data_IF_370424295508
#
_entry.id   IF_370424295508
#
_cell.length_a   1.000
_cell.length_b   1.000
_cell.length_c   1.000
_cell.angle_alpha   90.00
_cell.angle_beta   90.00
_cell.angle_gamma   90.00
#
_symmetry.space_group_name_H-M   'P 1'
#
loop_
_entity.id
_entity.type
_entity.pdbx_description
1 polymer ?
#
# COMPACT_ATOMS: atom_id res chain seq x y z
N UNK A 1 -24.33 -11.10 -19.59
CA UNK A 1 -25.11 -11.21 -20.39
C UNK A 1 -25.77 -12.52 -20.68
N UNK A 2 -25.21 -12.35 -22.08
CA UNK A 2 -25.14 -13.35 -23.55
C UNK A 2 -24.72 -14.95 -22.74
N UNK A 3 -24.45 -15.00 -21.91
CA UNK A 3 -23.68 -16.16 -21.14
C UNK A 3 -24.78 -17.09 -19.96
N UNK A 4 -25.92 -15.94 -19.73
CA UNK A 4 -26.87 -16.41 -18.70
C UNK A 4 -26.25 -16.53 -17.43
N UNK A 5 -25.04 -16.33 -16.66
CA UNK A 5 -24.44 -16.66 -15.71
C UNK A 5 -24.56 -15.59 -14.27
N UNK A 6 -24.91 -16.07 -13.55
CA UNK A 6 -25.17 -15.33 -12.24
C UNK A 6 -23.76 -15.61 -11.34
N UNK A 7 -23.12 -14.30 -11.18
CA UNK A 7 -21.94 -14.09 -10.45
C UNK A 7 -22.31 -14.06 -8.52
N UNK A 8 -21.66 -14.46 -8.11
CA UNK A 8 -21.77 -14.03 -6.65
C UNK A 8 -20.35 -13.33 -6.51
N UNK A 9 -20.61 -13.01 -5.35
CA UNK A 9 -18.92 -12.16 -5.04
C UNK A 9 -18.49 -13.03 -3.91
N UNK A 10 -16.93 -13.57 -3.77
CA UNK A 10 -16.46 -14.47 -2.92
C UNK A 10 -16.63 -13.77 -1.40
N UNK A 11 -16.71 -14.76 -0.55
CA UNK A 11 -16.92 -14.46 1.02
C UNK A 11 -15.91 -13.76 1.69
N UNK A 12 -15.85 -12.79 2.58
CA UNK A 12 -14.71 -11.72 3.08
C UNK A 12 -13.67 -12.89 3.62
N UNK A 13 -12.43 -12.28 2.94
CA UNK A 13 -11.22 -13.03 4.05
C UNK A 13 -11.10 -12.44 5.55
N UNK A 14 -11.25 -13.17 6.54
CA UNK A 14 -11.64 -12.61 7.91
C UNK A 14 -9.99 -12.65 8.36
N UNK A 15 -8.40 -12.79 7.81
CA UNK A 15 -7.59 -12.95 8.07
C UNK A 15 -7.04 -11.52 7.71
N UNK A 16 -6.46 -10.78 8.87
CA UNK A 16 -5.85 -9.44 9.12
C UNK A 16 -4.59 -9.55 9.04
N UNK A 17 -3.93 -9.23 8.33
CA UNK A 17 -2.36 -8.70 7.66
C UNK A 17 -2.17 -7.22 8.52
N UNK A 18 -0.96 -7.35 9.72
CA UNK A 18 -0.57 -6.16 10.08
C UNK A 18 0.55 -5.67 9.81
N UNK A 19 0.85 -4.08 10.18
CA UNK A 19 2.25 -3.85 9.38
C UNK A 19 3.38 -4.43 9.85
N UNK A 20 3.67 -5.42 10.66
CA UNK A 20 4.42 -6.44 11.41
C UNK A 20 4.77 -8.01 10.43
N UNK A 21 4.05 -7.90 10.07
CA UNK A 21 3.64 -9.29 8.94
C UNK A 21 4.50 -9.12 7.55
N UNK A 22 3.98 -7.53 7.31
CA UNK A 22 4.20 -7.40 5.53
C UNK A 22 5.87 -6.46 5.52
N UNK A 23 5.88 -5.79 6.63
CA UNK A 23 6.90 -4.80 5.67
C UNK A 23 8.39 -4.70 7.38
N UNK A 24 8.20 -5.76 8.24
CA UNK A 24 9.22 -5.40 9.32
C UNK A 24 10.32 -6.04 9.15
N UNK A 25 10.88 -6.36 7.94
CA UNK A 25 11.87 -6.95 7.61
C UNK A 25 12.99 -5.72 6.66
N UNK A 26 12.32 -5.17 6.19
CA UNK A 26 12.53 -4.06 5.25
C UNK A 26 12.70 -2.66 6.32
N UNK A 27 13.02 -2.84 7.88
CA UNK A 27 12.44 -1.65 8.66
C UNK A 27 13.47 -0.56 8.62
N UNK A 28 15.28 -1.51 8.57
CA UNK A 28 16.19 -0.59 8.34
C UNK A 28 17.03 -0.46 7.08
N UNK A 29 16.32 -0.37 6.14
CA UNK A 29 17.02 -0.57 4.48
C UNK A 29 16.36 0.51 4.18
N UNK A 30 15.17 1.11 4.39
CA UNK A 30 14.82 2.34 3.27
C UNK A 30 16.10 3.57 3.26
N UNK A 31 15.89 4.06 1.92
CA UNK A 31 17.08 5.49 2.11
C UNK A 31 15.72 6.40 1.69
N UNK A 32 16.46 7.72 1.87
CA UNK A 32 15.52 8.82 1.41
C UNK A 32 16.02 9.06 0.05
N UNK A 33 14.75 9.99 -0.81
CA UNK A 33 14.64 10.15 -2.15
C UNK A 33 16.11 11.63 -2.11
N UNK A 34 16.41 11.70 -3.56
CA UNK A 34 17.25 12.91 -3.19
C UNK A 34 16.65 14.04 -4.03
N UNK A 35 16.68 15.15 -3.55
CA UNK A 35 16.31 16.74 -3.57
C UNK A 35 14.17 15.92 -3.62
N UNK A 36 14.15 15.72 -2.33
CA UNK A 36 12.56 15.69 -1.76
C UNK A 36 12.57 14.23 -2.57
N UNK A 37 12.50 13.80 -4.47
CA UNK A 37 11.49 12.75 -5.20
C UNK A 37 12.40 12.20 -6.29
N UNK A 38 13.28 12.77 -6.05
CA UNK A 38 14.49 11.84 -7.19
C UNK A 38 14.70 10.27 -6.61
N UNK A 39 15.07 9.50 -7.51
CA UNK A 39 15.37 8.01 -6.85
C UNK A 39 16.85 8.18 -6.56
N UNK A 40 17.29 7.02 -5.49
CA UNK A 40 18.35 7.31 -4.90
C UNK A 40 18.98 6.27 -5.30
N UNK A 41 20.06 6.25 -5.85
CA UNK A 41 20.83 4.89 -6.65
C UNK A 41 21.59 3.92 -5.19
N UNK A 42 21.55 4.40 -3.86
CA UNK A 42 21.78 3.53 -2.95
C UNK A 42 20.90 2.53 -2.43
N UNK A 43 19.91 2.81 -2.90
CA UNK A 43 18.78 1.92 -2.62
C UNK A 43 19.30 0.26 -3.04
N UNK A 44 19.99 -0.40 -2.08
CA UNK A 44 19.97 -1.86 -2.44
C UNK A 44 18.73 -2.50 -2.32
N UNK A 45 17.19 -2.23 -1.80
CA UNK A 45 16.44 -2.86 -2.34
C UNK A 45 15.93 -2.33 -3.28
N UNK A 46 15.27 -2.66 -4.30
CA UNK A 46 14.53 -1.91 -5.12
C UNK A 46 13.17 -1.51 -5.17
N UNK A 47 12.75 0.29 -5.17
CA UNK A 47 12.04 0.95 -4.84
C UNK A 47 11.99 0.90 -3.64
N UNK A 48 13.15 0.81 -2.87
CA UNK A 48 12.84 0.66 -1.26
C UNK A 48 13.53 2.19 -0.59
N UNK A 49 13.24 3.26 -1.56
CA UNK A 49 13.50 4.83 -1.02
C UNK A 49 12.33 5.01 -0.84
N UNK A 50 12.11 6.57 0.26
CA UNK A 50 10.69 7.17 0.62
C UNK A 50 10.93 8.73 0.22
N UNK A 51 9.94 9.37 0.34
CA UNK A 51 9.80 10.90 -0.37
C UNK A 51 10.28 11.66 0.85
N UNK A 52 10.64 12.80 0.53
CA UNK A 52 10.92 13.26 1.57
C UNK A 52 10.42 14.59 1.41
N UNK A 53 10.60 15.72 2.34
CA UNK A 53 9.72 17.30 2.20
C UNK A 53 8.39 17.53 3.19
N UNK A 54 7.55 18.54 2.80
CA UNK A 54 6.53 18.82 3.92
C UNK A 54 5.31 17.69 3.47
N UNK A 55 4.48 18.07 4.43
CA UNK A 55 3.21 17.22 4.55
C UNK A 55 2.16 18.14 4.43
N UNK A 56 0.99 17.78 3.42
CA UNK A 56 -0.16 18.67 3.25
C UNK A 56 -1.11 19.04 4.71
N UNK A 57 -1.28 20.49 5.19
CA UNK A 57 -1.60 20.69 6.28
C UNK A 57 -2.73 19.89 6.79
N UNK A 58 -3.95 19.48 5.37
CA UNK A 58 -5.00 18.17 5.66
C UNK A 58 -4.21 16.93 6.25
N UNK A 59 -3.15 16.55 5.43
CA UNK A 59 -2.67 15.42 6.31
C UNK A 59 -2.31 15.24 7.67
N UNK A 60 -1.82 16.36 8.33
CA UNK A 60 -1.99 16.68 9.86
C UNK A 60 -2.80 16.85 10.36
N UNK A 61 -4.06 16.31 9.76
CA UNK A 61 -5.42 16.87 11.18
C UNK A 61 -5.43 15.60 11.67
N UNK A 62 -5.12 14.52 11.43
CA UNK A 62 -5.23 13.08 12.06
C UNK A 62 -4.36 12.71 12.52
N UNK A 63 -3.78 11.81 13.70
CA UNK A 63 -2.76 10.78 13.43
C UNK A 63 -2.63 10.14 12.17
N UNK A 64 -1.28 9.76 11.89
CA UNK A 64 -0.85 9.19 10.84
C UNK A 64 0.27 7.90 10.57
N UNK A 65 0.50 7.86 11.97
CA UNK A 65 1.58 6.66 12.61
C UNK A 65 0.66 5.54 12.95
N UNK A 66 0.55 4.63 12.09
CA UNK A 66 0.09 2.99 12.95
C UNK A 66 1.32 2.60 14.07
N UNK A 67 0.75 1.60 14.25
CA UNK A 67 1.59 0.49 15.45
C UNK A 67 2.02 -0.43 14.57
N UNK A 68 2.98 -1.36 14.68
CA UNK A 68 3.35 -2.40 14.46
C UNK A 68 2.22 -3.91 13.97
N UNK A 69 1.48 -3.80 15.18
CA UNK A 69 0.56 -4.47 15.33
C UNK A 69 -1.16 -4.08 14.71
N UNK A 70 -1.23 -2.91 13.77
CA UNK A 70 -2.51 -2.50 13.44
C UNK A 70 -1.95 -3.16 11.79
N UNK A 71 -2.96 -2.95 10.79
CA UNK A 71 -3.46 -2.81 9.68
C UNK A 71 -3.15 -1.85 9.24
N UNK A 72 -2.32 -1.24 7.71
CA UNK A 72 -1.76 0.12 7.19
C UNK A 72 -3.14 0.77 7.19
N UNK A 73 -2.76 2.00 6.91
CA UNK A 73 -4.05 3.28 6.18
C UNK A 73 -3.66 2.77 4.55
N UNK A 74 -5.06 3.21 3.86
CA UNK A 74 -5.09 2.92 2.34
C UNK A 74 -3.79 3.95 1.92
N UNK A 75 -3.18 3.26 1.04
CA UNK A 75 -2.46 3.25 0.25
C UNK A 75 -3.19 4.83 -0.90
N UNK A 76 -2.52 5.66 -0.74
CA UNK A 76 -2.86 7.02 -1.54
C UNK A 76 -1.97 7.05 -2.62
N UNK A 77 -1.97 7.44 -3.87
CA UNK A 77 -1.70 7.70 -5.01
C UNK A 77 -0.67 9.29 -5.23
N UNK A 78 -0.19 9.17 -4.07
CA UNK A 78 1.00 10.09 -4.31
C UNK A 78 1.68 10.28 -2.97
N UNK A 79 3.41 10.59 -2.91
CA UNK A 79 3.97 10.61 -2.18
C UNK A 79 3.89 11.52 -0.71
N UNK A 80 3.21 12.37 -1.00
CA UNK A 80 2.63 13.57 -0.04
C UNK A 80 1.80 12.65 1.32
N UNK A 81 1.11 11.77 0.68
CA UNK A 81 -0.67 11.33 1.39
C UNK A 81 0.42 10.01 2.04
N UNK A 82 1.42 8.96 1.50
CA UNK A 82 2.26 7.82 1.87
C UNK A 82 2.21 7.89 3.70
N UNK A 83 1.67 7.04 3.97
CA UNK A 83 1.31 6.67 5.30
C UNK A 83 2.93 6.45 6.37
N UNK A 84 2.94 7.01 7.53
CA UNK A 84 4.28 7.44 8.04
C UNK A 84 4.67 6.19 8.70
N UNK A 85 5.75 5.26 8.68
CA UNK A 85 6.39 4.01 9.24
C UNK A 85 6.27 4.16 10.30
N UNK A 86 6.00 2.88 10.92
CA UNK A 86 5.56 2.09 12.70
C UNK A 86 6.79 2.74 13.41
N UNK A 87 7.91 2.93 12.87
CA UNK A 87 9.14 3.20 14.00
C UNK A 87 9.25 4.63 14.11
N UNK A 88 8.21 5.35 13.47
CA UNK A 88 8.11 6.92 13.68
C UNK A 88 7.45 7.05 14.94
N UNK A 89 8.06 8.21 15.60
CA UNK A 89 7.18 8.60 16.63
C UNK A 89 5.42 8.66 16.64
N UNK A 90 5.22 8.79 17.71
CA UNK A 90 3.68 8.88 17.51
C UNK A 90 3.24 10.21 17.31
N UNK A 91 1.81 10.47 17.22
CA UNK A 91 1.53 11.89 16.74
C UNK A 91 0.58 12.46 17.84
N UNK A 92 0.55 13.56 18.24
CA UNK A 92 0.01 13.54 19.66
C UNK A 92 -0.91 14.94 18.64
N UNK A 93 -1.95 14.89 19.43
CA UNK A 93 -3.01 15.53 19.37
C UNK A 93 -2.90 17.01 19.88
N UNK A 94 -2.59 18.27 18.92
CA UNK A 94 -2.55 19.53 20.09
C UNK A 94 -3.57 20.99 19.98
N UNK A 95 -4.39 20.65 19.19
CA UNK A 95 -5.68 21.24 18.42
C UNK A 95 -6.71 20.77 17.89
N UNK A 96 -7.70 20.76 17.66
CA UNK A 96 -8.57 20.77 16.78
C UNK A 96 -8.26 20.06 14.98
N UNK A 97 -8.64 19.39 14.76
CA UNK A 97 -7.82 18.43 13.98
C UNK A 97 -6.75 18.48 13.40
N UNK A 98 -5.65 18.94 14.18
CA UNK A 98 -4.09 19.38 14.35
C UNK A 98 -3.56 18.51 15.26
N UNK A 99 -2.36 17.86 15.19
CA UNK A 99 -1.57 16.41 15.60
C UNK A 99 -0.27 16.87 14.88
N UNK A 100 0.85 16.83 16.25
CA UNK A 100 2.49 16.69 15.28
C UNK A 100 3.00 15.71 15.97
N UNK A 101 4.39 15.58 15.85
CA UNK A 101 4.90 14.48 15.83
C UNK A 101 5.28 14.49 17.83
N UNK A 102 5.12 13.52 18.50
CA UNK A 102 5.24 13.85 19.88
C UNK A 102 7.01 14.12 20.02
N UNK A 103 7.76 13.82 19.56
CA UNK A 103 9.30 13.63 19.86
C UNK A 103 9.46 13.72 17.91
N UNK A 104 10.04 15.46 17.79
CA UNK A 104 10.21 15.67 16.19
C UNK A 104 11.85 15.44 16.14
N UNK A 105 12.50 15.77 17.38
CA UNK A 105 14.35 15.30 17.05
C UNK A 105 14.25 13.84 16.92
N UNK A 106 13.50 12.69 17.10
CA UNK A 106 14.10 11.57 16.90
C UNK A 106 13.77 10.99 15.32
N UNK A 107 13.20 12.19 14.43
CA UNK A 107 13.12 11.69 13.13
C UNK A 107 11.84 11.06 12.63
N UNK A 108 11.61 11.10 11.73
CA UNK A 108 10.07 10.69 10.89
C UNK A 108 10.42 10.17 9.68
N UNK A 109 10.00 8.83 9.16
CA UNK A 109 9.61 8.55 7.41
C UNK A 109 8.46 8.53 7.28
N UNK A 110 8.41 8.66 6.05
CA UNK A 110 6.96 7.81 5.15
C UNK A 110 7.48 6.52 4.83
N UNK A 111 6.43 5.82 4.49
CA UNK A 111 6.21 4.25 4.10
C UNK A 111 7.05 4.82 2.70
N UNK A 112 7.98 3.88 2.31
CA UNK A 112 8.84 3.74 0.59
C UNK A 112 7.69 2.98 0.23
N UNK A 113 8.44 3.65 -1.34
CA UNK A 113 7.47 3.38 -2.50
C UNK A 113 7.06 1.02 -2.54
N UNK A 114 8.48 0.43 -1.70
CA UNK A 114 8.31 -0.67 -2.17
C UNK A 114 7.63 -1.04 -0.79
N UNK A 115 7.69 -0.76 0.54
CA UNK A 115 6.72 -0.64 1.52
C UNK A 115 5.20 -0.74 1.12
N UNK A 116 5.01 0.44 0.22
CA UNK A 116 3.71 0.58 -0.33
C UNK A 116 3.47 -0.74 -0.94
N UNK A 117 4.35 -1.13 -2.16
CA UNK A 117 4.17 -2.25 -3.20
C UNK A 117 3.35 -3.51 -2.06
N UNK A 118 4.47 -3.99 -0.76
CA UNK A 118 4.34 -5.23 -0.22
C UNK A 118 2.26 -4.69 0.63
N UNK A 119 2.74 -3.57 0.96
CA UNK A 119 0.90 -3.43 1.47
C UNK A 119 -0.12 -3.36 0.73
N UNK A 120 0.51 -3.29 -0.75
CA UNK A 120 -0.69 -3.51 -1.99
C UNK A 120 -0.40 -4.62 -2.67
N UNK A 121 0.40 -5.99 -1.75
CA UNK A 121 0.54 -7.45 -2.13
C UNK A 121 1.41 -7.57 -3.62
N UNK A 122 1.74 -6.24 -4.02
CA UNK A 122 2.79 -6.52 -5.02
C UNK A 122 4.48 -7.80 -4.38
N UNK A 123 4.53 -8.81 -5.38
CA UNK A 123 5.58 -9.44 -5.37
C UNK A 123 6.99 -8.74 -4.95
N UNK A 124 7.92 -8.94 -4.20
CA UNK A 124 9.22 -8.66 -4.70
C UNK A 124 10.10 -8.39 -5.60
N UNK A 125 9.88 -9.46 -6.81
CA UNK A 125 10.34 -9.58 -8.05
C UNK A 125 9.45 -8.14 -8.77
N UNK A 126 8.28 -7.51 -8.71
CA UNK A 126 7.99 -6.77 -9.48
C UNK A 126 8.92 -5.08 -8.99
N UNK A 127 9.58 -5.04 -10.30
CA UNK A 127 10.27 -3.39 -9.65
C UNK A 127 9.85 -2.51 -10.82
N UNK A 128 9.20 -1.54 -10.01
CA UNK A 128 8.54 -0.06 -10.85
C UNK A 128 9.56 0.62 -11.26
N UNK A 129 9.56 1.09 -12.49
CA UNK A 129 10.25 1.93 -13.11
C UNK A 129 9.88 3.78 -13.61
N UNK A 130 10.43 4.11 -13.09
CA UNK A 130 10.13 5.77 -12.39
C UNK A 130 11.34 7.01 -12.39
N UNK A 131 11.34 8.34 -12.62
CA UNK A 131 12.61 8.87 -12.83
C UNK A 131 12.12 9.83 -11.50
N UNK A 132 10.89 9.65 -10.71
CA UNK A 132 10.25 10.14 -9.89
C UNK A 132 9.58 9.42 -8.61
N UNK A 133 9.85 9.52 -7.33
CA UNK A 133 9.81 8.72 -6.73
C UNK A 133 8.21 8.77 -6.62
N UNK A 134 7.70 9.97 -6.64
CA UNK A 134 6.23 10.00 -6.48
C UNK A 134 5.48 9.77 -7.31
N UNK A 135 6.08 8.99 -8.64
CA UNK A 135 5.20 7.94 -9.73
C UNK A 135 5.16 6.77 -9.07
N UNK A 136 6.18 6.48 -8.30
CA UNK A 136 6.10 5.39 -7.90
C UNK A 136 4.94 4.57 -6.87
N UNK A 137 5.22 6.01 -6.12
CA UNK A 137 3.72 6.09 -4.96
C UNK A 137 2.35 6.24 -5.62
N UNK A 138 2.27 6.86 -6.77
CA UNK A 138 1.24 7.20 -8.12
C UNK A 138 0.57 5.68 -8.27
N UNK A 139 1.32 4.96 -9.15
CA UNK A 139 1.12 3.65 -9.54
C UNK A 139 1.02 2.90 -8.33
N UNK A 140 1.58 2.55 -7.70
CA UNK A 140 0.83 1.74 -6.42
C UNK A 140 -0.20 1.80 -5.98
N UNK A 141 -1.19 3.42 -5.65
CA UNK A 141 -2.02 3.71 -4.93
C UNK A 141 -3.27 4.10 -6.06
N UNK A 142 -3.03 3.36 -7.03
CA UNK A 142 -3.95 3.61 -8.21
C UNK A 142 -4.47 2.05 -8.50
N UNK A 143 -3.29 1.46 -8.01
CA UNK A 143 -3.58 -0.22 -8.32
C UNK A 143 -4.22 -1.04 -7.61
N UNK A 144 -5.22 -1.70 -7.94
CA UNK A 144 -5.98 -3.11 -7.14
C UNK A 144 -4.60 -3.68 -6.91
N UNK A 145 -5.28 -4.06 -4.95
CA UNK A 145 -4.49 -5.03 -4.65
C UNK A 145 -4.26 -6.25 -4.96
N UNK A 146 -3.39 -6.93 -5.28
CA UNK A 146 -2.90 -7.96 -6.07
C UNK A 146 -3.51 -9.11 -5.70
N UNK A 147 -3.60 -9.54 -4.22
CA UNK A 147 -4.26 -10.82 -3.49
C UNK A 147 -6.01 -10.28 -4.19
N UNK A 148 -6.73 -8.91 -4.02
CA UNK A 148 -8.08 -8.84 -3.91
C UNK A 148 -8.12 -9.19 -5.31
N UNK A 149 -7.44 -8.84 -6.35
CA UNK A 149 -7.56 -8.90 -7.58
C UNK A 149 -7.72 -10.67 -8.10
N UNK A 150 -6.67 -11.19 -7.93
CA UNK A 150 -6.30 -12.60 -7.68
C UNK A 150 -7.83 -13.47 -7.34
N UNK A 151 -8.35 -12.92 -6.21
CA UNK A 151 -9.42 -13.54 -5.48
C UNK A 151 -10.55 -12.97 -6.40
N UNK A 152 -10.92 -12.18 -6.83
CA UNK A 152 -12.18 -11.54 -7.80
C UNK A 152 -11.53 -12.72 -8.79
N UNK A 153 -10.93 -12.38 -9.74
CA UNK A 153 -10.89 -13.33 -11.16
C UNK A 153 -10.77 -14.64 -10.94
N UNK A 154 -10.38 -15.46 -10.00
CA UNK A 154 -10.75 -16.73 -9.52
C UNK A 154 -12.06 -16.80 -9.25
N UNK A 155 -12.58 -16.41 -8.84
CA UNK A 155 -14.29 -16.13 -8.80
C UNK A 155 -14.84 -15.97 -9.69
N UNK A 156 -14.35 -15.11 -10.67
CA UNK A 156 -15.49 -15.14 -12.18
C UNK A 156 -14.96 -16.26 -12.76
N UNK A 157 -13.26 -16.96 -12.85
CA UNK A 157 -13.07 -17.71 -13.57
C UNK A 157 -14.45 -19.37 -13.37
N UNK A 158 -13.89 -19.41 -12.16
CA UNK A 158 -15.15 -20.59 -11.27
C UNK A 158 -17.01 -20.15 -11.73
N UNK A 159 -17.11 -19.03 -11.75
CA UNK A 159 -18.51 -18.97 -12.21
C UNK A 159 -18.59 -19.32 -14.12
N UNK A 160 -17.83 -18.71 -14.90
CA UNK A 160 -17.92 -19.15 -16.10
C UNK A 160 -17.80 -20.61 -16.04
N UNK A 161 -16.91 -21.12 -15.92
CA UNK A 161 -16.95 -22.45 -15.74
C UNK A 161 -18.10 -23.44 -15.36
N UNK A 162 -18.55 -23.00 -14.36
CA UNK A 162 -19.96 -23.79 -13.93
C UNK A 162 -21.08 -23.89 -15.14
N UNK A 163 -20.76 -22.46 -15.55
CA UNK A 163 -21.92 -22.41 -16.86
C UNK A 163 -21.48 -22.92 -18.12
N UNK A 164 -20.45 -22.87 -18.33
CA UNK A 164 -20.09 -23.83 -19.59
C UNK A 164 -20.43 -25.24 -19.21
N UNK A 165 -20.30 -25.72 -18.11
CA UNK A 165 -20.14 -27.00 -17.87
C UNK A 165 -21.85 -27.75 -17.92
N UNK A 166 -22.85 -26.65 -17.18
CA UNK A 166 -23.87 -26.48 -17.43
C UNK A 166 -24.76 -26.76 -18.66
N UNK A 167 -24.66 -25.73 -19.94
CA UNK A 167 -24.70 -25.38 -20.77
C UNK A 167 -24.81 -26.98 -21.52
N UNK A 168 -23.19 -27.58 -21.75
CA UNK A 168 -22.88 -28.45 -22.50
C UNK A 168 -23.96 -29.74 -22.03
N UNK A 169 -24.18 -29.87 -20.55
CA UNK A 169 -25.33 -30.93 -20.37
C UNK A 169 -26.94 -30.68 -20.47
N UNK A 170 -26.91 -29.73 -21.63
CA UNK A 170 -28.80 -29.36 -21.62
C UNK A 170 -28.58 -28.99 -23.05
N UNK A 171 -27.55 -29.47 -23.93
CA UNK A 171 -27.84 -29.21 -25.49
C UNK A 171 -27.44 -31.08 -26.10
#
# INVERSE_FOLDING_TARGET
KDLNVHYTFPEPIVKKLVLKDIIKDLEDKAVPAINKSKPNPLAIVPNHEYMTGGFSSMYMSRNRVRSWDEPSFTIQAGGRHAPIHPSSPKMIKIDVDKFMFAYSELGFRRLSVRECARIQSFPDSFVFKYSDVNHGYKMIGNAVNVDFAKILADSISQALHLSFKTNLRSA
#
